data_IF_291908060014
#
_entry.id   IF_291908060014
#
_cell.length_a   1.000
_cell.length_b   1.000
_cell.length_c   1.000
_cell.angle_alpha   90.00
_cell.angle_beta   90.00
_cell.angle_gamma   90.00
#
_symmetry.space_group_name_H-M   'P 1'
#
loop_
_entity.id
_entity.type
_entity.pdbx_description
1 polymer ?
#
# COMPACT_ATOMS: atom_id res chain seq x y z
N UNK A 1 -20.86 -17.98 13.81
CA UNK A 1 -19.38 -17.90 13.69
C UNK A 1 -18.18 -18.40 13.32
N UNK A 2 -18.24 -19.22 11.99
CA UNK A 2 -17.20 -19.19 11.02
C UNK A 2 -16.44 -17.85 10.99
N UNK A 3 -17.29 -17.16 10.72
CA UNK A 3 -16.54 -16.06 9.62
C UNK A 3 -15.42 -14.88 9.95
N UNK A 4 -15.97 -15.00 11.37
CA UNK A 4 -14.63 -13.88 12.39
C UNK A 4 -12.88 -14.87 12.14
N UNK A 5 -12.48 -16.11 11.95
CA UNK A 5 -11.52 -16.40 11.94
C UNK A 5 -11.29 -16.66 10.65
N UNK A 6 -11.79 -16.71 9.52
CA UNK A 6 -12.10 -16.21 7.77
C UNK A 6 -11.37 -14.71 7.61
N UNK A 7 -12.19 -13.67 8.36
CA UNK A 7 -12.08 -12.30 7.87
C UNK A 7 -10.83 -12.41 8.51
N UNK A 8 -10.17 -12.63 9.61
CA UNK A 8 -8.79 -12.52 10.59
C UNK A 8 -8.08 -12.97 9.63
N UNK A 9 -7.90 -14.39 9.22
CA UNK A 9 -6.80 -14.52 8.14
C UNK A 9 -6.12 -13.93 6.75
N UNK A 10 -7.05 -13.62 5.81
CA UNK A 10 -7.70 -12.30 4.98
C UNK A 10 -6.25 -11.28 5.12
N UNK A 11 -6.69 -10.72 6.02
CA UNK A 11 -5.77 -9.22 6.28
C UNK A 11 -4.19 -9.38 6.48
N UNK A 12 -3.51 -8.72 5.47
CA UNK A 12 -2.72 -8.63 5.70
C UNK A 12 -1.91 -6.85 5.85
N UNK A 13 -1.34 -6.59 7.39
CA UNK A 13 -0.96 -5.67 8.04
C UNK A 13 0.52 -5.25 7.34
N UNK A 14 1.06 -4.58 6.77
CA UNK A 14 2.36 -4.40 6.81
C UNK A 14 3.08 -2.87 6.33
N UNK A 15 4.54 -2.75 6.52
CA UNK A 15 4.89 -1.46 6.60
C UNK A 15 6.46 -1.21 5.27
N UNK A 16 6.59 -0.34 4.78
CA UNK A 16 7.75 -0.25 3.80
C UNK A 16 8.67 0.55 4.44
N UNK A 17 10.07 -0.47 4.53
CA UNK A 17 10.97 0.99 5.24
C UNK A 17 12.13 0.32 4.20
N UNK A 18 12.77 1.93 3.82
CA UNK A 18 13.72 1.68 3.16
C UNK A 18 15.00 3.22 3.24
N UNK A 19 16.14 3.03 2.61
CA UNK A 19 16.96 4.32 3.16
C UNK A 19 16.41 5.12 1.68
N UNK A 20 17.00 6.29 1.97
CA UNK A 20 16.42 7.66 0.99
C UNK A 20 16.25 7.09 -0.04
N UNK A 21 15.30 7.36 -1.41
CA UNK A 21 15.59 7.43 -2.75
C UNK A 21 15.65 5.93 -3.11
N UNK A 22 15.24 5.14 -2.26
CA UNK A 22 15.65 3.58 -2.65
C UNK A 22 14.23 3.34 -3.45
N UNK A 23 13.42 4.17 -3.92
CA UNK A 23 11.88 3.83 -4.76
C UNK A 23 10.61 3.20 -4.22
N UNK A 24 10.67 3.28 -2.33
CA UNK A 24 9.70 3.32 -1.17
C UNK A 24 8.08 3.95 -1.97
N UNK A 25 8.28 4.99 -2.53
CA UNK A 25 6.96 5.66 -3.36
C UNK A 25 6.54 4.83 -4.39
N UNK A 26 7.65 4.72 -5.46
CA UNK A 26 6.97 4.13 -6.49
C UNK A 26 6.38 2.68 -6.26
N UNK A 27 7.07 1.69 -5.54
CA UNK A 27 6.72 0.55 -5.25
C UNK A 27 5.21 0.87 -4.35
N UNK A 28 4.68 1.99 -3.57
CA UNK A 28 3.67 1.72 -2.96
C UNK A 28 2.32 2.48 -3.97
N UNK A 29 3.42 2.99 -5.35
CA UNK A 29 1.87 3.11 -6.36
C UNK A 29 1.45 1.68 -6.70
N UNK A 30 2.56 0.94 -7.23
CA UNK A 30 2.24 0.11 -7.96
C UNK A 30 1.29 -1.09 -7.07
N UNK A 31 1.21 -1.20 -5.95
CA UNK A 31 0.78 -1.82 -5.05
C UNK A 31 -0.72 -1.49 -4.92
N UNK A 32 -1.22 0.21 -4.78
CA UNK A 32 -2.57 -0.01 -4.52
C UNK A 32 -2.96 0.37 -6.11
N UNK A 33 -2.03 0.22 -7.53
CA UNK A 33 -2.71 0.08 -8.68
C UNK A 33 -2.97 -0.95 -8.53
N UNK A 34 -2.38 -2.30 -8.37
CA UNK A 34 -2.80 -3.50 -8.62
C UNK A 34 -3.94 -3.71 -7.58
N UNK A 35 -3.84 -3.37 -6.72
CA UNK A 35 -5.26 -3.43 -5.44
C UNK A 35 -6.29 -2.63 -6.04
N UNK A 36 -6.72 -1.87 -7.20
CA UNK A 36 -7.34 -1.27 -6.96
C UNK A 36 -7.72 0.41 -7.38
N UNK A 37 -6.94 0.85 -6.10
CA UNK A 37 -6.96 1.86 -5.84
C UNK A 37 -6.51 2.94 -6.10
N UNK A 38 -6.44 2.98 -7.17
CA UNK A 38 -6.57 4.71 -8.62
C UNK A 38 -6.32 5.60 -8.00
N UNK A 39 -6.85 6.60 -7.21
CA UNK A 39 -7.15 7.81 -6.66
C UNK A 39 -5.88 7.68 -5.52
N UNK A 40 -5.97 6.49 -4.42
CA UNK A 40 -4.70 6.75 -3.79
C UNK A 40 -3.26 6.30 -4.29
N UNK A 41 -2.98 5.52 -5.33
CA UNK A 41 -2.04 5.75 -6.40
C UNK A 41 -1.65 7.35 -6.49
N UNK A 42 -2.60 7.82 -7.58
CA UNK A 42 -1.99 8.86 -7.84
C UNK A 42 -1.99 10.10 -6.70
N UNK A 43 -2.29 9.95 -5.65
CA UNK A 43 -1.92 10.97 -4.58
C UNK A 43 -0.67 10.67 -3.65
N UNK A 44 -0.28 9.56 -4.18
CA UNK A 44 1.28 8.93 -3.09
C UNK A 44 1.87 10.04 -4.64
N UNK A 45 1.94 9.82 -5.37
CA UNK A 45 2.57 10.37 -6.61
C UNK A 45 2.56 12.04 -6.56
N UNK A 46 1.65 12.37 -5.97
CA UNK A 46 1.32 14.29 -5.76
C UNK A 46 2.32 14.66 -4.99
N UNK A 47 2.41 13.96 -3.12
CA UNK A 47 3.10 14.10 -2.44
C UNK A 47 4.77 14.37 -1.87
N UNK A 48 5.21 14.27 -3.58
CA UNK A 48 6.57 14.50 -3.77
C UNK A 48 7.80 15.47 -3.38
N UNK A 49 6.59 16.38 -2.39
CA UNK A 49 6.86 17.53 -1.93
C UNK A 49 6.84 17.71 -0.51
N UNK A 50 8.05 17.89 0.68
CA UNK A 50 8.42 17.57 1.82
C UNK A 50 9.59 17.07 2.40
#
# INVERSE_FOLDING_TARGET
MSHLKEEVQSRKTFAIISHPDAGKTTITEQLLLYGGAIRQAGTVKGKKTG
#
